data_IF_256995010608
#
_entry.id   IF_256995010608
#
_cell.length_a   1.000
_cell.length_b   1.000
_cell.length_c   1.000
_cell.angle_alpha   90.00
_cell.angle_beta   90.00
_cell.angle_gamma   90.00
#
_symmetry.space_group_name_H-M   'P 1'
#
loop_
_entity.id
_entity.type
_entity.pdbx_description
1 polymer ?
#
# COMPACT_ATOMS: atom_id res chain seq x y z
N UNK A 1 -12.54 30.65 0.48
CA UNK A 1 -12.00 29.30 0.59
C UNK A 1 -10.89 29.46 1.62
N UNK A 2 -11.02 29.16 2.72
CA UNK A 2 -9.85 29.17 3.73
C UNK A 2 -8.61 28.86 3.60
N UNK A 3 -7.85 29.46 3.91
CA UNK A 3 -6.31 28.77 3.64
C UNK A 3 -5.99 27.19 4.59
N UNK A 4 -6.97 27.35 5.98
CA UNK A 4 -6.68 26.01 6.20
C UNK A 4 -7.12 24.95 5.17
N UNK A 5 -8.22 25.74 4.43
CA UNK A 5 -9.13 24.25 3.82
C UNK A 5 -8.37 23.52 3.11
N UNK A 6 -7.97 24.53 2.24
CA UNK A 6 -7.14 24.50 0.98
C UNK A 6 -6.15 23.51 0.96
N UNK A 7 -5.18 23.89 2.52
CA UNK A 7 -3.90 23.40 3.24
C UNK A 7 -4.25 21.72 3.10
N UNK A 8 -5.43 21.08 3.78
CA UNK A 8 -5.67 19.93 4.34
C UNK A 8 -6.68 19.41 2.73
N UNK A 9 -6.96 19.88 2.15
CA UNK A 9 -7.22 19.17 0.96
C UNK A 9 -6.17 18.59 -0.30
N UNK A 10 -5.11 19.60 -0.17
CA UNK A 10 -3.72 19.56 -0.77
C UNK A 10 -3.19 18.27 -0.25
N UNK A 11 -2.58 18.22 1.13
CA UNK A 11 -2.29 17.10 1.77
C UNK A 11 -2.84 15.58 1.82
N UNK A 12 -4.28 15.76 1.39
CA UNK A 12 -5.25 14.56 0.84
C UNK A 12 -5.23 14.29 -0.62
N UNK A 13 -4.80 15.05 -1.19
CA UNK A 13 -4.74 14.62 -2.59
C UNK A 13 -3.19 14.48 -3.02
N UNK A 14 -2.29 14.50 -2.13
CA UNK A 14 -1.08 14.65 -2.14
C UNK A 14 -0.48 13.40 -1.43
N UNK A 15 -1.45 12.88 -0.39
CA UNK A 15 -1.15 11.44 -0.07
C UNK A 15 -1.97 10.96 -0.61
N UNK A 16 -3.18 10.73 -1.38
CA UNK A 16 -3.37 9.69 -2.53
C UNK A 16 -2.65 9.64 -3.42
N UNK A 17 -1.98 10.54 -3.95
CA UNK A 17 -1.22 10.45 -5.44
C UNK A 17 0.08 9.80 -5.02
N UNK A 18 0.76 9.80 -3.95
CA UNK A 18 1.53 9.35 -3.42
C UNK A 18 1.61 7.88 -2.83
N UNK A 19 0.37 7.64 -2.65
CA UNK A 19 -0.17 6.42 -2.02
C UNK A 19 -0.60 5.37 -3.57
N UNK A 20 -1.09 6.06 -4.86
CA UNK A 20 -1.07 5.50 -5.47
C UNK A 20 0.32 4.82 -6.55
N UNK A 21 1.02 6.15 -6.55
CA UNK A 21 2.55 6.10 -6.95
C UNK A 21 3.32 4.85 -6.29
N UNK A 22 3.05 4.58 -5.14
CA UNK A 22 3.44 3.61 -4.47
C UNK A 22 2.97 2.19 -4.48
N UNK A 23 1.68 1.78 -5.44
CA UNK A 23 1.19 0.95 -5.74
C UNK A 23 1.54 0.70 -6.92
N UNK A 24 2.00 1.52 -7.58
CA UNK A 24 2.14 1.22 -9.23
C UNK A 24 3.46 0.65 -9.19
N UNK A 25 4.61 1.19 -8.24
CA UNK A 25 5.91 0.90 -8.62
C UNK A 25 5.91 -0.74 -8.18
N UNK A 26 6.58 -1.75 -9.24
CA UNK A 26 6.30 -2.95 -8.41
C UNK A 26 7.28 -3.15 -7.58
N UNK A 27 8.56 -2.65 -7.58
CA UNK A 27 10.54 -2.97 -7.96
C UNK A 27 10.48 -2.67 -6.40
N UNK A 28 9.97 -3.33 -5.40
CA UNK A 28 11.15 -3.19 -4.29
C UNK A 28 10.21 -4.08 -3.08
N UNK A 29 10.25 -6.09 -2.90
CA UNK A 29 9.91 -6.23 -2.13
C UNK A 29 9.76 -5.92 -0.68
N UNK A 30 10.53 -5.05 -0.55
CA UNK A 30 10.21 -4.36 0.98
C UNK A 30 9.06 -3.32 1.36
N UNK A 31 9.22 -3.23 0.03
CA UNK A 31 7.65 -1.73 0.17
C UNK A 31 6.28 -2.29 0.40
N UNK A 32 6.20 -3.49 -0.11
CA UNK A 32 4.71 -3.92 0.19
C UNK A 32 4.16 -4.34 1.15
N UNK A 33 5.30 -5.06 2.20
CA UNK A 33 5.57 -5.24 3.46
C UNK A 33 5.36 -3.95 4.41
N UNK A 34 5.96 -2.66 4.09
CA UNK A 34 5.57 -1.72 4.50
C UNK A 34 4.20 -1.10 4.27
N UNK A 35 3.80 -1.28 3.63
CA UNK A 35 2.80 -0.67 2.58
C UNK A 35 1.82 -1.83 3.29
N UNK A 36 1.47 -2.52 3.55
CA UNK A 36 0.87 -3.87 4.57
C UNK A 36 0.83 -3.75 5.57
N UNK A 37 2.08 -3.22 6.51
CA UNK A 37 2.08 -2.40 7.56
C UNK A 37 1.33 -1.31 8.19
N UNK A 38 1.60 -0.39 7.18
CA UNK A 38 1.10 1.03 7.05
C UNK A 38 -0.69 0.72 6.90
N UNK A 39 -0.82 0.04 5.89
CA UNK A 39 -2.29 -0.24 5.77
C UNK A 39 -2.80 -0.73 7.41
N UNK A 40 -2.26 -1.91 7.84
CA UNK A 40 -3.27 -2.45 9.22
C UNK A 40 -2.94 -1.18 10.41
N UNK A 41 -1.89 -0.47 10.42
CA UNK A 41 -2.09 0.92 11.68
C UNK A 41 -2.90 1.75 11.22
N UNK A 42 -2.99 2.14 10.17
CA UNK A 42 -4.01 3.32 9.49
C UNK A 42 -5.42 2.72 9.58
N UNK A 43 -5.78 1.30 9.31
CA UNK A 43 -6.91 0.69 9.87
C UNK A 43 -7.46 1.17 10.93
N UNK A 44 -6.34 0.37 12.39
CA UNK A 44 -6.53 0.57 13.80
C UNK A 44 -7.10 2.38 13.89
N UNK A 45 -6.49 3.10 13.33
CA UNK A 45 -6.50 4.45 13.86
C UNK A 45 -7.93 5.16 13.05
N UNK A 46 -7.86 4.84 11.67
CA UNK A 46 -9.32 5.05 10.93
C UNK A 46 -10.10 4.36 12.18
N UNK A 47 -10.34 3.01 12.61
CA UNK A 47 -11.52 2.73 13.37
C UNK A 47 -11.18 3.90 14.58
N UNK A 48 -10.50 3.70 15.36
CA UNK A 48 -10.62 4.62 16.59
C UNK A 48 -11.09 5.90 16.39
N UNK A 49 -10.78 6.74 15.47
CA UNK A 49 -11.50 7.81 15.09
C UNK A 49 -12.55 8.08 14.09
N UNK A 50 -13.47 7.20 14.35
CA UNK A 50 -14.59 6.74 13.74
C UNK A 50 -14.77 7.41 11.54
N UNK A 51 -13.22 7.80 11.49
CA UNK A 51 -13.13 8.42 10.28
C UNK A 51 -13.48 7.42 8.57
N UNK A 52 -14.86 7.28 9.08
CA UNK A 52 -15.05 6.23 7.82
C UNK A 52 -14.92 6.28 6.40
N UNK A 53 -14.59 8.12 6.26
CA UNK A 53 -13.67 8.65 4.63
C UNK A 53 -12.69 7.46 4.33
N UNK A 54 -11.98 7.48 5.09
CA UNK A 54 -10.36 6.67 4.93
C UNK A 54 -10.65 4.93 4.81
N UNK A 55 -11.86 4.08 5.44
CA UNK A 55 -11.93 2.97 4.99
C UNK A 55 -11.97 2.90 3.46
N UNK A 56 -12.34 3.22 2.46
CA UNK A 56 -12.70 2.40 1.15
C UNK A 56 -11.11 2.86 0.79
N UNK A 57 -10.01 3.77 0.79
CA UNK A 57 -9.10 4.25 0.39
C UNK A 57 -8.05 2.76 1.36
N UNK A 58 -8.36 2.48 2.17
CA UNK A 58 -7.50 1.75 3.06
C UNK A 58 -8.27 0.10 2.61
N UNK A 59 -9.14 -0.03 2.05
CA UNK A 59 -9.40 -1.43 2.35
C UNK A 59 -8.93 -1.87 0.35
N UNK A 60 -8.43 -0.80 -0.25
CA UNK A 60 -7.95 -1.13 -1.48
C UNK A 60 -6.03 -1.23 -1.61
N UNK A 61 -6.16 -0.43 -0.34
CA UNK A 61 -4.19 -0.52 -0.04
C UNK A 61 -4.04 -2.25 0.37
N UNK A 62 -4.98 -2.69 1.52
CA UNK A 62 -4.78 -3.54 2.61
C UNK A 62 -4.19 -4.70 1.40
N UNK A 63 -5.88 -5.10 0.32
CA UNK A 63 -6.03 -6.06 -0.67
C UNK A 63 -4.84 -5.49 -1.37
N UNK A 64 -4.33 -4.62 -2.15
CA UNK A 64 -3.71 -4.50 -3.09
C UNK A 64 -1.87 -5.00 -2.26
N UNK A 65 -1.49 -4.55 -1.58
CA UNK A 65 -0.36 -4.89 -0.98
C UNK A 65 -0.26 -6.26 -0.41
N UNK A 66 -1.19 -6.88 0.21
CA UNK A 66 -1.54 -7.87 0.24
C UNK A 66 -1.20 -9.10 -0.64
N UNK A 67 -1.85 -8.82 -2.05
CA UNK A 67 -1.92 -9.35 -3.23
C UNK A 67 -0.70 -9.34 -3.66
N UNK A 68 0.13 -8.12 -3.80
CA UNK A 68 1.62 -7.64 -4.47
C UNK A 68 2.87 -8.71 -3.71
N UNK A 69 2.33 -8.51 -1.87
CA UNK A 69 3.06 -9.33 -1.46
C UNK A 69 3.45 -11.00 -1.82
N UNK A 70 2.20 -11.63 -1.80
CA UNK A 70 1.87 -13.14 -2.22
C UNK A 70 2.42 -12.85 -3.42
N UNK A 71 2.28 -12.07 -4.74
CA UNK A 71 2.82 -12.52 -6.30
C UNK A 71 4.56 -12.69 -6.04
N UNK A 72 5.01 -11.61 -5.19
CA UNK A 72 6.04 -11.41 -5.39
C UNK A 72 7.05 -12.71 -4.94
N UNK A 73 6.02 -13.28 -3.31
CA UNK A 73 7.22 -14.34 -2.97
C UNK A 73 6.96 -15.97 -3.88
N UNK A 74 5.79 -15.35 -4.43
CA UNK A 74 5.72 -16.72 -5.66
C UNK A 74 6.27 -16.76 -6.98
N UNK A 75 6.86 -15.63 -7.48
CA UNK A 75 8.11 -15.33 -8.42
C UNK A 75 9.32 -15.37 -7.86
N UNK A 76 9.57 -15.22 -7.04
CA UNK A 76 10.73 -15.77 -5.99
C UNK A 76 10.86 -17.01 -6.01
N UNK A 77 10.12 -17.65 -5.53
CA UNK A 77 10.10 -19.68 -5.52
C UNK A 77 10.38 -20.09 -6.87
N UNK A 78 9.59 -19.80 -7.95
CA UNK A 78 9.39 -20.00 -9.49
C UNK A 78 11.22 -20.08 -9.85
N UNK A 79 11.55 -18.60 -9.20
CA UNK A 79 13.14 -18.62 -9.92
C UNK A 79 13.69 -18.78 -9.05
N UNK A 80 13.78 -19.76 -7.75
CA UNK A 80 14.97 -20.39 -6.55
C UNK A 80 15.53 -21.87 -7.74
N UNK A 81 13.48 -22.36 -8.29
CA UNK A 81 13.63 -23.40 -8.51
C UNK A 81 14.18 -23.72 -10.01
N UNK A 82 13.87 -22.93 -10.77
CA UNK A 82 14.86 -22.93 -12.09
C UNK A 82 16.60 -22.76 -12.22
N UNK A 83 17.13 -21.79 -10.89
CA UNK A 83 17.97 -22.09 -10.86
C UNK A 83 18.93 -23.02 -10.68
N UNK A 84 18.11 -24.29 -9.86
CA UNK A 84 18.61 -25.34 -9.44
C UNK A 84 18.23 -26.34 -9.89
N UNK A 85 17.96 -25.92 -11.13
CA UNK A 85 17.70 -27.15 -12.23
C UNK A 85 18.81 -27.46 -13.46
N UNK A 86 19.13 -26.11 -13.52
CA UNK A 86 19.99 -25.14 -14.90
C UNK A 86 21.70 -25.87 -14.28
N UNK A 87 21.89 -26.07 -13.02
CA UNK A 87 23.15 -26.27 -12.47
C UNK A 87 23.54 -27.69 -12.45
#
# INVERSE_FOLDING_TARGET
MDTKVIMMESIGWLSTALFLFSIVVPNRKNLHLLGLFAAVTTGIYGYYHGATAIWVKWLIAFFFHGYMYFKQKKEQTELAETNHTSS
#
